data_IF_906716468791
#
_entry.id   IF_906716468791
#
_cell.length_a   1.000
_cell.length_b   1.000
_cell.length_c   1.000
_cell.angle_alpha   90.00
_cell.angle_beta   90.00
_cell.angle_gamma   90.00
#
_symmetry.space_group_name_H-M   'P 1'
#
loop_
_entity.id
_entity.type
_entity.pdbx_description
1 polymer ?
#
# COMPACT_ATOMS: atom_id res chain seq x y z
N UNK A 1 4.17 8.03 5.62
CA UNK A 1 4.06 8.46 4.33
C UNK A 1 3.41 7.06 3.24
N UNK A 2 2.34 7.32 2.63
CA UNK A 2 1.71 5.87 1.89
C UNK A 2 2.64 5.68 0.60
N UNK A 3 2.19 4.64 -0.30
CA UNK A 3 2.87 4.84 -1.49
C UNK A 3 2.48 5.43 -2.32
N UNK A 4 0.82 5.73 -2.38
CA UNK A 4 0.52 6.95 -3.04
C UNK A 4 1.05 8.26 -2.97
N UNK A 5 0.66 8.75 -1.96
CA UNK A 5 1.71 10.17 -1.29
C UNK A 5 3.25 9.97 -1.55
N UNK A 6 4.00 9.08 -1.64
CA UNK A 6 5.28 9.10 -1.99
C UNK A 6 5.32 9.24 -3.79
N UNK A 7 4.43 8.62 -4.33
CA UNK A 7 3.91 8.71 -5.99
C UNK A 7 4.06 10.39 -6.16
N UNK A 8 3.17 10.89 -5.81
CA UNK A 8 2.74 12.37 -5.87
C UNK A 8 3.98 13.37 -6.20
N UNK A 9 5.00 12.79 -5.27
CA UNK A 9 6.07 14.04 -4.72
C UNK A 9 7.45 13.30 -5.97
N UNK A 10 7.14 12.36 -6.76
CA UNK A 10 8.25 12.10 -7.74
C UNK A 10 7.81 12.97 -9.42
N UNK A 11 8.34 12.52 -9.96
CA UNK A 11 8.40 13.13 -11.81
C UNK A 11 7.29 11.72 -12.19
N UNK A 12 6.51 12.52 -12.78
CA UNK A 12 5.24 11.94 -12.89
C UNK A 12 5.86 10.65 -14.47
N UNK A 13 6.67 10.59 -14.87
CA UNK A 13 7.12 9.79 -15.88
C UNK A 13 7.76 9.18 -14.96
N UNK A 14 8.33 8.78 -14.24
CA UNK A 14 8.70 7.65 -13.03
C UNK A 14 7.61 7.09 -12.17
N UNK A 15 6.46 7.97 -11.62
CA UNK A 15 5.52 7.46 -11.51
C UNK A 15 4.54 6.66 -11.62
N UNK A 16 4.39 6.89 -13.22
CA UNK A 16 3.55 5.99 -14.46
C UNK A 16 4.53 4.81 -14.99
N UNK A 17 5.81 4.58 -14.98
CA UNK A 17 6.75 3.93 -15.15
C UNK A 17 6.46 2.70 -13.45
N UNK A 18 6.40 3.10 -12.62
CA UNK A 18 6.24 2.68 -11.54
C UNK A 18 5.11 1.71 -11.29
N UNK A 19 3.58 2.70 -11.97
CA UNK A 19 2.38 1.76 -12.02
C UNK A 19 2.24 0.69 -12.71
N UNK A 20 3.25 1.29 -14.35
CA UNK A 20 3.30 0.26 -15.30
C UNK A 20 3.86 -1.31 -14.66
N UNK A 21 4.93 -1.28 -14.00
CA UNK A 21 5.58 -2.49 -13.45
C UNK A 21 5.04 -2.81 -12.20
N UNK A 22 4.19 -2.14 -11.11
CA UNK A 22 2.75 -3.03 -10.56
C UNK A 22 1.59 -2.03 -10.84
N UNK A 23 0.89 -2.93 -11.62
CA UNK A 23 -0.38 -3.06 -12.13
C UNK A 23 -1.68 -2.39 -11.12
N UNK A 24 -1.76 -3.17 -10.27
CA UNK A 24 -2.05 -3.39 -8.94
C UNK A 24 -2.37 -1.74 -8.66
N UNK A 25 -1.68 -0.63 -8.05
CA UNK A 25 -1.58 0.31 -8.26
C UNK A 25 -2.29 1.19 -9.07
N UNK A 26 -3.09 0.89 -10.05
CA UNK A 26 -3.61 2.01 -11.10
C UNK A 26 -5.23 2.15 -10.55
N UNK A 27 -5.59 3.13 -10.65
CA UNK A 27 -7.02 3.31 -10.50
C UNK A 27 -7.89 2.22 -11.25
N UNK A 28 -7.80 2.53 -12.45
CA UNK A 28 -8.71 1.47 -13.45
C UNK A 28 -7.72 0.63 -13.70
N UNK A 29 -8.30 -0.69 -13.33
CA UNK A 29 -7.50 -2.38 -12.99
C UNK A 29 -8.80 -3.06 -13.73
N UNK A 30 -9.60 -2.71 -14.85
CA UNK A 30 -10.50 -2.88 -15.86
C UNK A 30 -9.70 -3.03 -16.72
N UNK A 31 -8.87 -2.25 -17.47
CA UNK A 31 -8.13 -2.35 -18.48
C UNK A 31 -7.24 -2.95 -18.44
N UNK A 32 -6.04 -3.63 -19.87
CA UNK A 32 -5.10 -4.28 -19.46
C UNK A 32 -4.12 -3.53 -18.86
N UNK A 33 -2.86 -3.77 -18.58
CA UNK A 33 -1.78 -3.47 -18.56
C UNK A 33 -0.90 -2.88 -20.12
N UNK A 34 -0.47 -1.94 -19.89
CA UNK A 34 0.38 -1.13 -21.49
C UNK A 34 0.96 -2.78 -21.79
N UNK A 35 1.39 -2.49 -23.08
CA UNK A 35 2.68 -2.72 -23.32
C UNK A 35 3.53 -1.88 -23.16
N UNK A 36 4.83 -2.49 -23.71
CA UNK A 36 6.23 -1.81 -23.14
C UNK A 36 6.05 -0.39 -24.38
N UNK A 37 5.67 -1.03 -25.26
CA UNK A 37 5.67 0.00 -26.61
C UNK A 37 4.40 1.21 -26.62
N UNK A 38 3.34 0.73 -25.99
CA UNK A 38 2.16 1.39 -25.56
C UNK A 38 2.61 2.66 -24.39
N UNK A 39 3.35 2.10 -23.61
CA UNK A 39 3.82 2.74 -22.23
C UNK A 39 4.60 4.01 -22.76
N UNK A 40 5.78 3.54 -23.65
CA UNK A 40 7.07 4.72 -24.02
C UNK A 40 6.43 5.37 -24.77
N UNK A 41 5.25 5.17 -25.68
CA UNK A 41 4.40 6.52 -26.35
C UNK A 41 3.62 7.17 -25.43
N UNK A 42 3.15 6.35 -24.66
CA UNK A 42 2.40 7.45 -23.91
C UNK A 42 2.88 8.63 -22.81
N UNK A 43 4.29 8.11 -22.05
CA UNK A 43 5.40 8.78 -21.92
C UNK A 43 6.08 9.68 -22.64
N UNK A 44 5.80 9.68 -24.13
CA UNK A 44 6.65 9.97 -24.48
C UNK A 44 8.29 10.14 -24.87
N UNK A 45 8.54 8.34 -24.50
CA UNK A 45 10.02 8.32 -24.39
C UNK A 45 11.01 7.35 -26.09
N UNK A 46 11.44 7.31 -26.12
CA UNK A 46 11.74 6.28 -27.53
C UNK A 46 12.29 5.05 -26.40
N UNK A 47 12.86 5.08 -25.34
CA UNK A 47 13.71 3.51 -25.12
C UNK A 47 12.95 3.77 -23.40
N UNK A 48 13.25 2.59 -22.81
CA UNK A 48 13.04 2.35 -21.41
C UNK A 48 14.18 2.37 -20.67
N UNK A 49 15.18 2.36 -21.09
CA UNK A 49 16.51 2.35 -20.49
C UNK A 49 16.87 3.47 -19.24
N UNK A 50 16.30 4.45 -19.42
CA UNK A 50 16.39 5.84 -18.54
C UNK A 50 15.87 5.22 -17.27
N UNK A 51 14.46 4.52 -17.34
CA UNK A 51 13.50 3.77 -15.73
C UNK A 51 14.40 2.63 -15.87
N UNK A 52 14.89 1.55 -16.34
CA UNK A 52 15.85 0.78 -16.00
C UNK A 52 16.79 0.99 -15.18
N UNK A 53 17.26 2.02 -15.74
CA UNK A 53 18.98 2.86 -14.50
C UNK A 53 18.19 3.59 -13.37
N UNK A 54 17.16 4.21 -13.94
CA UNK A 54 16.02 4.30 -12.26
C UNK A 54 15.64 3.65 -11.30
N UNK A 55 15.48 2.05 -11.91
CA UNK A 55 15.37 0.84 -10.45
C UNK A 55 16.45 0.60 -9.76
N UNK A 56 17.68 1.05 -10.58
CA UNK A 56 18.69 0.67 -9.47
C UNK A 56 19.32 1.93 -8.04
N UNK A 57 18.25 3.18 -8.51
CA UNK A 57 18.58 4.21 -7.30
C UNK A 57 17.31 3.77 -5.74
N UNK A 58 18.07 4.62 -4.99
CA UNK A 58 17.58 4.36 -3.67
C UNK A 58 16.02 5.06 -3.90
N UNK A 59 15.49 5.63 -4.48
CA UNK A 59 14.30 6.37 -4.64
C UNK A 59 13.42 5.60 -5.19
N UNK A 60 13.83 4.86 -6.18
CA UNK A 60 13.17 3.24 -6.45
C UNK A 60 13.17 2.31 -5.07
N UNK A 61 13.92 2.03 -4.96
CA UNK A 61 13.64 1.19 -3.66
C UNK A 61 13.15 1.09 -2.37
N UNK A 62 12.94 2.52 -2.53
CA UNK A 62 12.36 2.68 -1.42
C UNK A 62 10.69 2.68 -1.44
N UNK A 63 10.44 3.33 -2.93
CA UNK A 63 9.15 2.83 -3.09
C UNK A 63 8.91 1.59 -3.21
N UNK A 64 9.44 0.54 -3.71
CA UNK A 64 9.45 -0.72 -3.69
C UNK A 64 8.45 -1.28 -2.17
N UNK A 65 9.69 -0.66 -1.19
CA UNK A 65 9.17 -0.88 0.10
C UNK A 65 8.30 -0.29 0.25
N UNK A 66 7.72 0.79 0.55
CA UNK A 66 5.70 1.53 0.39
C UNK A 66 5.30 0.47 -0.19
N UNK A 67 5.45 0.13 -1.59
CA UNK A 67 4.45 -0.96 -2.29
C UNK A 67 4.88 -2.27 -1.71
N UNK A 68 5.31 -2.84 -0.90
CA UNK A 68 5.46 -4.41 -0.19
C UNK A 68 4.23 -3.81 0.80
N UNK A 69 4.51 -2.42 1.40
CA UNK A 69 3.85 -2.72 2.99
C UNK A 69 2.49 -2.94 2.91
N UNK A 70 1.71 -2.43 1.00
CA UNK A 70 0.33 -2.43 1.08
C UNK A 70 0.23 -4.09 0.98
N UNK A 71 0.89 -4.92 0.85
CA UNK A 71 0.85 -6.37 0.77
C UNK A 71 0.74 -7.28 1.81
N UNK A 72 1.70 -6.66 2.60
CA UNK A 72 1.94 -7.24 4.26
C UNK A 72 0.74 -7.86 5.10
N UNK A 73 -0.58 -6.97 4.80
CA UNK A 73 -1.61 -7.73 5.21
C UNK A 73 -2.36 -8.49 4.75
N UNK A 74 -2.28 -9.03 3.21
CA UNK A 74 -2.91 -10.02 2.83
C UNK A 74 -1.84 -11.08 2.46
N UNK A 75 -0.21 -11.18 2.47
CA UNK A 75 0.00 -12.24 2.80
C UNK A 75 -0.04 -12.48 4.50
N UNK A 76 -0.28 -12.02 5.25
CA UNK A 76 -0.03 -11.79 6.39
C UNK A 76 -1.01 -13.07 6.79
N UNK A 77 -2.36 -12.68 5.98
CA UNK A 77 -3.88 -13.70 5.67
C UNK A 77 -3.57 -15.04 5.13
N UNK A 78 -2.98 -14.85 4.33
CA UNK A 78 -2.83 -16.20 3.00
C UNK A 78 -1.33 -17.00 4.23
N UNK A 79 -0.28 -16.76 5.21
CA UNK A 79 0.43 -17.44 5.57
C UNK A 79 -0.17 -17.84 7.00
N UNK A 80 -1.77 -16.98 7.46
CA UNK A 80 -2.02 -17.40 8.84
C UNK A 80 -2.84 -18.64 8.43
N UNK A 81 -3.44 -18.37 7.67
CA UNK A 81 -4.54 -19.46 6.74
C UNK A 81 -3.53 -20.87 6.68
N UNK A 82 -2.37 -20.50 6.25
CA UNK A 82 -1.67 -21.77 6.01
C UNK A 82 -0.95 -22.47 7.07
N UNK A 83 -0.79 -21.76 8.08
CA UNK A 83 -0.29 -22.23 9.24
C UNK A 83 -1.71 -22.67 9.97
N UNK A 84 -2.73 -22.56 10.07
CA UNK A 84 -3.46 -23.00 11.13
C UNK A 84 -3.95 -24.02 10.37
N UNK A 85 -3.99 -24.62 9.26
CA UNK A 85 -4.57 -25.78 8.31
C UNK A 85 -3.16 -27.02 9.21
N UNK A 86 -2.25 -26.77 8.96
CA UNK A 86 -1.12 -27.57 9.51
C UNK A 86 -0.81 -27.86 10.73
N UNK A 87 -1.18 -26.65 11.75
CA UNK A 87 -1.69 -26.79 12.73
C UNK A 87 -2.40 -27.99 13.56
N UNK A 88 -3.90 -27.69 12.48
CA UNK A 88 -4.69 -28.37 12.73
C UNK A 88 -4.41 -30.15 12.47
N UNK A 89 -3.34 -30.00 11.38
CA UNK A 89 -3.01 -31.80 10.57
C UNK A 89 -1.97 -32.32 11.77
N UNK A 90 -1.83 -31.22 13.17
CA UNK A 90 -0.97 -31.56 14.37
C UNK A 90 0.45 -31.81 14.30
N UNK A 91 0.91 -30.60 13.03
CA UNK A 91 2.58 -30.16 12.88
C UNK A 91 2.60 -29.47 13.79
N UNK A 92 3.78 -29.82 14.43
CA UNK A 92 3.95 -28.99 15.97
C UNK A 92 4.83 -27.93 16.38
N UNK A 93 5.16 -27.60 14.84
CA UNK A 93 6.23 -26.61 14.50
C UNK A 93 4.73 -25.32 13.82
N UNK A 94 4.17 -25.52 13.36
CA UNK A 94 2.83 -24.99 12.88
C UNK A 94 2.14 -24.81 14.03
N UNK A 95 1.97 -25.55 14.89
CA UNK A 95 0.85 -25.07 16.10
C UNK A 95 2.22 -23.76 17.31
N UNK A 96 3.21 -24.15 17.33
CA UNK A 96 4.20 -23.04 18.07
C UNK A 96 4.41 -21.78 17.19
N UNK A 97 4.02 -21.88 15.63
CA UNK A 97 3.97 -20.66 14.73
C UNK A 97 2.56 -19.57 14.94
N UNK A 98 1.54 -20.72 15.04
CA UNK A 98 -0.10 -20.14 15.19
C UNK A 98 -0.35 -19.34 16.70
N UNK A 99 1.06 -19.91 17.83
CA UNK A 99 0.43 -19.03 19.03
C UNK A 99 0.84 -17.96 19.36
N UNK A 100 1.56 -18.29 18.46
CA UNK A 100 2.64 -16.71 17.74
C UNK A 100 1.96 -15.62 16.94
N UNK A 101 1.65 -16.25 16.15
CA UNK A 101 0.71 -15.31 15.26
C UNK A 101 -0.68 -15.04 15.52
N UNK A 102 -1.47 -15.60 16.93
CA UNK A 102 -2.25 -15.40 17.51
C UNK A 102 -2.21 -13.98 18.22
N UNK A 103 -0.93 -14.35 19.10
CA UNK A 103 -0.76 -12.87 20.09
C UNK A 103 -0.40 -11.77 18.77
N UNK A 104 0.30 -11.62 17.73
CA UNK A 104 0.36 -10.67 16.99
C UNK A 104 -1.19 -9.76 16.19
N UNK A 105 -1.61 -10.61 15.94
CA UNK A 105 -3.15 -10.42 15.77
C UNK A 105 -4.20 -9.92 16.56
N UNK A 106 -3.77 -10.28 17.83
CA UNK A 106 -4.58 -9.58 19.41
C UNK A 106 -3.62 -8.13 19.47
N UNK A 107 -2.49 -8.05 19.36
CA UNK A 107 -1.78 -6.70 19.33
C UNK A 107 -2.04 -5.77 18.26
N UNK A 108 -1.99 -6.24 16.91
CA UNK A 108 -2.44 -5.21 15.87
C UNK A 108 -4.06 -4.50 15.63
N UNK A 109 -4.83 -5.89 16.65
CA UNK A 109 -6.39 -5.53 16.88
C UNK A 109 -6.45 -4.37 17.49
N UNK A 110 -5.34 -4.54 19.18
CA UNK A 110 -5.67 -3.37 19.75
C UNK A 110 -5.47 -2.16 19.22
N UNK A 111 -4.15 -1.76 18.15
CA UNK A 111 -3.94 -1.03 17.12
C UNK A 111 -4.74 -0.61 16.47
N UNK A 112 -5.61 -1.13 16.25
CA UNK A 112 -6.88 -0.80 14.83
C UNK A 112 -7.66 -0.10 16.04
N UNK A 113 -8.21 -0.76 16.58
CA UNK A 113 -9.31 -0.03 17.76
C UNK A 113 -9.02 0.98 17.97
N UNK A 114 -7.49 1.86 18.37
CA UNK A 114 -7.13 2.86 18.35
C UNK A 114 -7.25 4.29 17.41
N UNK A 115 -6.83 3.11 16.19
CA UNK A 115 -6.95 4.46 15.08
C UNK A 115 -8.52 4.73 14.57
N UNK A 116 -9.69 3.96 15.15
CA UNK A 116 -10.76 4.10 14.82
C UNK A 116 -11.34 4.99 16.30
N UNK A 117 -10.86 4.65 16.98
CA UNK A 117 -11.56 5.71 18.48
C UNK A 117 -10.73 7.29 18.19
N UNK A 118 -9.62 7.36 17.57
CA UNK A 118 -9.20 9.13 17.38
C UNK A 118 -9.74 9.49 16.58
N UNK A 119 -10.91 9.03 15.20
CA UNK A 119 -11.35 9.40 14.09
C UNK A 119 -12.74 9.87 14.29
N UNK A 120 -13.37 9.23 15.80
CA UNK A 120 -14.82 9.90 16.23
C UNK A 120 -14.72 11.32 17.01
N UNK A 121 -13.23 11.69 17.88
CA UNK A 121 -13.07 13.06 18.41
C UNK A 121 -12.39 14.11 17.71
N UNK A 122 -12.29 14.04 16.43
CA UNK A 122 -12.29 14.78 15.07
C UNK A 122 -13.88 15.16 14.21
N UNK A 123 -14.74 15.05 15.04
CA UNK A 123 -15.77 15.50 14.36
C UNK A 123 -16.65 16.24 14.96
N UNK A 124 -16.32 17.00 16.08
CA UNK A 124 -17.80 18.08 16.77
C UNK A 124 -16.55 19.54 17.18
N UNK A 125 -15.87 20.27 16.24
CA UNK A 125 -15.60 21.43 15.98
C UNK A 125 -15.49 22.04 14.56
N UNK A 126 -16.66 22.47 14.25
CA UNK A 126 -16.77 23.12 12.95
C UNK A 126 -18.57 23.77 13.40
N UNK A 127 -19.14 24.07 14.32
CA UNK A 127 -20.37 24.44 13.89
C UNK A 127 -20.31 26.22 14.94
N UNK A 128 -20.30 27.23 14.68
CA UNK A 128 -20.18 28.58 15.09
C UNK A 128 -19.00 28.93 14.77
N UNK A 129 -18.52 30.24 14.02
CA UNK A 129 -19.58 31.50 13.71
C UNK A 129 -19.45 32.16 12.44
N UNK A 130 -20.32 32.28 11.90
CA UNK A 130 -20.72 33.18 10.75
C UNK A 130 -21.85 34.43 11.66
N UNK A 131 -22.12 34.77 12.60
CA UNK A 131 -22.75 35.87 12.64
C UNK A 131 -22.19 37.26 11.85
N UNK A 132 -22.57 37.81 11.22
CA UNK A 132 -23.14 38.78 10.79
C UNK A 132 -22.58 40.22 10.94
N UNK A 133 -21.66 40.87 10.28
CA UNK A 133 -21.10 42.35 10.23
C UNK A 133 -22.00 43.44 9.05
N UNK A 134 -22.65 43.97 9.54
CA UNK A 134 -23.82 44.76 8.93
C UNK A 134 -22.57 46.23 9.02
N UNK A 135 -22.31 47.08 7.72
CA UNK A 135 -22.47 48.28 7.67
C UNK A 135 -22.89 48.71 6.26
#
# INVERSE_FOLDING_TARGET
MNIYEALKQINWKKREYFKYKFPDLRWDKSRPAKTKEEFLRYVGNKTINSFERWEKSQQFKSLVMLYLETKVADDFKEIYSIVVDKSKQGDEKAIKLFLQLQKEVQQNAKLAAKTFEMVDDDNEEEEEDDELILD
#
